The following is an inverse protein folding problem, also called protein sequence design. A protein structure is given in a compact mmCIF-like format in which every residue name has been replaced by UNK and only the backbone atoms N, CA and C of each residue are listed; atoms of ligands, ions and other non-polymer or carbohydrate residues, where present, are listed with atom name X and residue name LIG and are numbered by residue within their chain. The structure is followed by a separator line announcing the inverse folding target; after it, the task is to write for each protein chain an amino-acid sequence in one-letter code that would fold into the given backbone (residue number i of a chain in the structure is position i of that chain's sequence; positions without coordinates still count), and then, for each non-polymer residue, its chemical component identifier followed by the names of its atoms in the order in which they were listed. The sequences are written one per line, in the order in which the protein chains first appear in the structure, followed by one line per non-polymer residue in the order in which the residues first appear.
data_IF_570996254728
#
_entry.id   IF_570996254728
#
_cell.length_a   1.000
_cell.length_b   1.000
_cell.length_c   1.000
_cell.angle_alpha   90.00
_cell.angle_beta   90.00
_cell.angle_gamma   90.00
#
_symmetry.space_group_name_H-M   'P 1'
#
loop_
_entity.id
_entity.type
_entity.pdbx_description
1 polymer ?
#
# COMPACT_ATOMS: atom_id res chain seq x y z
N UNK A 1 -27.53 21.61 10.82
CA UNK A 1 -25.74 22.19 10.64
C UNK A 1 -24.95 21.06 10.00
N UNK A 2 -24.64 21.21 8.90
CA UNK A 2 -24.36 19.83 7.94
C UNK A 2 -22.51 20.71 8.30
N UNK A 3 -22.09 19.93 9.48
CA UNK A 3 -20.49 20.19 9.15
C UNK A 3 -19.75 19.96 7.81
N UNK A 4 -19.51 20.89 7.46
CA UNK A 4 -18.31 20.71 6.26
C UNK A 4 -17.19 19.86 6.66
N UNK A 5 -17.10 18.38 6.16
CA UNK A 5 -16.11 17.41 6.14
C UNK A 5 -15.03 18.04 5.22
N UNK A 6 -13.58 18.53 6.59
CA UNK A 6 -12.69 18.79 5.45
C UNK A 6 -11.75 18.26 5.31
N UNK A 7 -11.53 18.00 4.32
CA UNK A 7 -10.25 16.79 3.72
C UNK A 7 -9.02 16.64 4.40
N UNK A 8 -8.54 18.35 4.89
CA UNK A 8 -7.38 18.07 5.89
C UNK A 8 -7.70 17.48 6.87
N UNK A 9 -8.90 17.19 7.42
CA UNK A 9 -9.31 16.84 8.90
C UNK A 9 -8.66 15.02 8.56
N UNK A 10 -9.48 15.01 7.84
CA UNK A 10 -9.62 13.12 7.31
C UNK A 10 -7.96 13.00 7.59
N UNK A 11 -7.32 13.79 6.67
CA UNK A 11 -5.90 13.53 6.48
C UNK A 11 -5.09 13.17 7.70
N UNK A 12 -4.93 14.31 8.13
CA UNK A 12 -4.44 14.28 9.78
C UNK A 12 -4.95 13.36 10.70
N UNK A 13 -6.13 12.48 11.11
CA UNK A 13 -6.76 11.94 11.87
C UNK A 13 -6.07 10.70 11.16
N UNK A 14 -5.90 10.25 9.66
CA UNK A 14 -5.43 9.46 9.52
C UNK A 14 -3.81 8.79 9.64
N UNK A 15 -2.92 9.76 9.85
CA UNK A 15 -1.92 10.42 9.91
C UNK A 15 -1.48 9.60 11.60
N UNK A 16 -2.25 10.18 12.49
CA UNK A 16 -2.77 9.44 13.75
C UNK A 16 -2.18 8.32 13.87
N UNK A 17 -3.76 7.52 13.25
CA UNK A 17 -3.97 6.38 13.28
C UNK A 17 -2.81 5.28 12.97
N UNK A 18 -1.96 5.65 12.06
CA UNK A 18 -0.56 4.99 11.77
C UNK A 18 0.28 4.81 13.06
N UNK A 19 0.10 6.08 13.11
CA UNK A 19 1.21 6.54 14.28
C UNK A 19 0.62 5.23 15.38
N UNK A 20 -0.16 5.39 15.91
CA UNK A 20 -1.30 4.46 16.85
C UNK A 20 -0.75 3.31 16.31
N UNK A 21 -0.88 2.70 15.28
CA UNK A 21 -0.75 1.19 14.89
C UNK A 21 0.24 0.88 14.83
N UNK A 22 1.45 1.33 14.50
CA UNK A 22 2.75 1.05 14.57
C UNK A 22 3.63 1.46 16.25
N UNK A 23 3.14 2.04 16.63
CA UNK A 23 3.37 2.85 18.08
C UNK A 23 2.73 2.42 19.21
N UNK A 24 1.70 2.10 18.77
CA UNK A 24 0.66 2.06 20.05
C UNK A 24 -0.10 3.44 20.62
N UNK A 25 -1.18 3.58 21.40
CA UNK A 25 -2.10 4.27 21.85
C UNK A 25 -1.15 5.17 22.72
N UNK A 26 -0.14 4.41 22.87
CA UNK A 26 0.77 5.12 24.54
C UNK A 26 2.29 4.79 24.33
N UNK A 27 2.41 4.92 22.77
CA UNK A 27 3.59 5.06 22.55
C UNK A 27 4.89 3.43 23.97
N UNK A 28 3.79 2.29 23.61
CA UNK A 28 4.32 1.35 24.80
C UNK A 28 5.12 0.52 23.30
N UNK A 29 4.45 0.56 21.82
CA UNK A 29 5.03 -0.49 20.75
C UNK A 29 6.37 -0.05 19.92
N UNK A 30 7.28 -0.89 19.42
CA UNK A 30 8.53 -0.81 18.96
C UNK A 30 8.16 -0.96 17.86
N UNK A 31 8.14 -0.57 17.17
CA UNK A 31 7.83 -0.56 15.33
C UNK A 31 9.32 -1.31 14.87
N UNK A 32 9.46 -2.05 13.90
CA UNK A 32 10.57 -2.55 13.33
C UNK A 32 11.44 -2.39 12.06
N UNK A 33 12.31 -1.93 11.80
CA UNK A 33 13.16 -1.48 10.96
C UNK A 33 13.55 -2.71 9.96
N UNK A 34 13.03 -3.19 8.57
CA UNK A 34 13.29 -4.41 7.95
C UNK A 34 13.90 -3.92 6.57
N UNK A 35 14.70 -4.86 6.05
CA UNK A 35 15.44 -4.81 4.85
C UNK A 35 14.99 -6.22 4.01
N UNK A 36 14.67 -5.86 2.99
CA UNK A 36 14.42 -7.02 1.80
C UNK A 36 14.58 -7.02 0.36
N UNK A 37 15.52 -8.07 -0.19
CA UNK A 37 14.90 -8.12 -1.83
C UNK A 37 14.14 -7.80 -2.35
N UNK A 38 14.31 -6.80 -3.56
CA UNK A 38 12.82 -6.78 -4.39
C UNK A 38 12.59 -8.38 -4.69
N UNK A 39 13.09 -8.72 -4.98
CA UNK A 39 12.93 -10.15 -5.74
C UNK A 39 11.99 -11.19 -4.82
N UNK A 40 12.26 -10.54 -3.04
CA UNK A 40 11.55 -11.45 -2.15
C UNK A 40 9.99 -11.17 -2.21
N UNK A 41 9.79 -10.09 -2.89
CA UNK A 41 8.24 -9.26 -2.67
C UNK A 41 7.94 -9.00 -4.13
N UNK A 42 6.46 -9.12 -3.78
CA UNK A 42 5.69 -9.22 -5.14
C UNK A 42 4.43 -7.98 -5.16
N UNK A 43 4.56 -6.79 -5.85
CA UNK A 43 3.18 -5.82 -5.10
C UNK A 43 2.65 -5.33 -5.93
N UNK A 44 0.90 -5.26 -5.91
CA UNK A 44 -0.02 -5.15 -6.21
C UNK A 44 -0.42 -3.82 -6.24
N UNK A 45 -1.36 -3.71 -7.36
CA UNK A 45 -2.45 -2.35 -7.28
C UNK A 45 -3.62 -3.47 -7.41
N UNK A 46 -5.06 -3.15 -6.31
CA UNK A 46 -6.37 -3.84 -6.54
C UNK A 46 -6.86 -2.40 -7.46
N UNK A 47 -7.66 -2.88 -8.75
CA UNK A 47 -7.98 -1.98 -9.51
C UNK A 47 -7.21 -0.80 -10.33
N UNK A 48 -7.98 -0.02 -11.27
CA UNK A 48 -6.99 0.36 -12.03
C UNK A 48 -6.38 -0.55 -13.71
N UNK A 49 -5.81 -0.07 -14.23
CA UNK A 49 -5.61 -0.60 -15.53
C UNK A 49 -5.62 0.29 -16.90
N UNK A 50 -5.24 0.28 -17.83
CA UNK A 50 -5.45 0.51 -19.37
C UNK A 50 -7.04 0.89 -19.64
N UNK A 51 -7.32 1.98 -19.36
CA UNK A 51 -8.61 2.45 -19.53
C UNK A 51 -8.46 3.05 -21.27
N UNK A 52 -9.49 2.75 -21.74
CA UNK A 52 -9.29 3.35 -23.05
C UNK A 52 -10.44 4.53 -23.02
N UNK A 53 -9.59 5.52 -23.79
CA UNK A 53 -9.63 7.18 -23.69
C UNK A 53 -10.97 7.34 -24.22
N UNK A 54 -11.84 8.47 -23.90
CA UNK A 54 -13.13 8.35 -23.84
C UNK A 54 -13.55 8.32 -25.16
N UNK A 55 -12.37 9.09 -26.12
CA UNK A 55 -12.35 9.13 -27.84
C UNK A 55 -12.07 7.95 -28.58
N UNK A 56 -11.86 6.95 -27.77
CA UNK A 56 -11.84 6.10 -28.57
C UNK A 56 -12.44 4.67 -28.24
N UNK A 57 -13.63 5.19 -27.62
CA UNK A 57 -14.75 4.82 -27.17
C UNK A 57 -15.76 4.93 -28.33
N UNK A 58 -16.72 4.04 -28.32
CA UNK A 58 -18.07 4.51 -29.30
C UNK A 58 -19.00 5.61 -28.31
N UNK A 59 -20.10 6.01 -29.11
CA UNK A 59 -20.95 7.11 -29.00
C UNK A 59 -21.56 6.09 -27.93
N UNK A 60 -22.02 6.96 -26.25
CA UNK A 60 -22.41 5.97 -25.61
C UNK A 60 -22.10 5.05 -24.38
N UNK A 61 -20.53 5.00 -24.87
CA UNK A 61 -19.65 3.69 -23.80
C UNK A 61 -19.11 4.61 -23.08
N UNK A 62 -19.53 4.36 -21.46
CA UNK A 62 -18.09 4.47 -20.41
C UNK A 62 -16.95 3.58 -20.48
N UNK A 63 -16.18 4.52 -20.24
CA UNK A 63 -15.00 3.51 -19.57
C UNK A 63 -14.99 2.45 -18.56
N UNK A 64 -15.12 1.40 -19.05
CA UNK A 64 -15.04 0.32 -17.86
C UNK A 64 -13.59 -0.54 -17.42
N UNK A 65 -13.19 0.07 -16.41
CA UNK A 65 -12.01 -0.31 -15.45
C UNK A 65 -12.81 -1.53 -15.00
N UNK A 66 -11.93 -2.59 -14.78
CA UNK A 66 -12.68 -3.67 -13.60
C UNK A 66 -11.79 -3.47 -12.53
N UNK A 67 -12.84 -3.07 -11.34
CA UNK A 67 -12.30 -2.56 -10.26
C UNK A 67 -11.44 -3.68 -9.25
N UNK A 68 -11.76 -4.61 -10.00
CA UNK A 68 -11.41 -5.75 -9.02
C UNK A 68 -9.84 -6.57 -9.97
N UNK A 69 -9.50 -5.84 -10.87
CA UNK A 69 -8.32 -6.30 -11.44
C UNK A 69 -6.89 -5.98 -10.58
N UNK A 70 -5.82 -6.85 -10.57
CA UNK A 70 -5.03 -6.99 -9.84
C UNK A 70 -4.39 -6.45 -10.72
N UNK A 71 -3.00 -5.81 -10.36
CA UNK A 71 -1.87 -5.06 -11.26
C UNK A 71 -0.94 -4.89 -10.56
N UNK A 72 0.25 -5.86 -10.72
CA UNK A 72 1.50 -5.93 -10.86
C UNK A 72 1.90 -4.32 -11.19
N UNK A 73 2.74 -4.09 -10.03
CA UNK A 73 3.51 -2.12 -9.48
C UNK A 73 5.12 -2.58 -9.74
N UNK A 74 5.28 -1.97 -10.32
CA UNK A 74 7.30 -2.11 -10.67
C UNK A 74 7.61 -1.24 -9.34
N UNK A 75 8.68 -1.83 -8.58
CA UNK A 75 8.98 -1.03 -7.15
C UNK A 75 10.21 0.32 -7.58
N UNK A 76 9.97 1.16 -7.37
CA UNK A 76 10.52 2.55 -7.93
C UNK A 76 10.38 3.82 -6.61
N UNK A 77 10.87 4.48 -6.70
CA UNK A 77 11.09 5.64 -5.82
C UNK A 77 9.50 6.28 -5.91
N UNK A 78 9.08 6.72 -7.01
CA UNK A 78 8.11 7.97 -7.09
C UNK A 78 6.47 7.21 -6.70
N UNK A 79 6.47 6.05 -6.54
CA UNK A 79 5.41 5.32 -6.50
C UNK A 79 4.61 5.26 -4.97
N UNK A 80 5.96 3.76 -4.34
CA UNK A 80 6.39 3.15 -3.57
C UNK A 80 6.67 3.85 -2.00
N UNK A 81 7.60 5.16 -2.11
CA UNK A 81 8.40 5.47 -1.09
C UNK A 81 7.18 6.78 -0.23
N UNK A 82 7.27 6.14 0.92
CA UNK A 82 6.26 6.70 1.86
C UNK A 82 4.87 5.74 1.71
N UNK A 83 4.66 4.95 0.82
CA UNK A 83 3.60 3.92 0.95
C UNK A 83 3.22 3.38 1.77
N UNK A 84 2.08 3.36 1.91
CA UNK A 84 1.47 2.18 3.43
C UNK A 84 0.77 0.90 1.95
N UNK A 85 1.89 -0.23 2.59
CA UNK A 85 1.40 -1.36 2.09
C UNK A 85 0.16 -2.09 2.86
N UNK A 86 -0.27 -2.79 2.74
CA UNK A 86 -0.54 -3.93 3.17
C UNK A 86 -0.08 -4.92 2.75
N UNK A 87 0.20 -6.58 4.00
CA UNK A 87 0.55 -7.41 3.66
C UNK A 87 -0.63 -8.91 3.14
N UNK A 88 -0.99 -9.22 2.44
CA UNK A 88 -1.82 -10.40 2.11
C UNK A 88 -1.48 -11.78 2.45
N UNK A 89 -2.18 -12.47 3.35
CA UNK A 89 -2.14 -13.88 3.71
C UNK A 89 -2.33 -14.51 2.04
N UNK A 90 -2.31 -14.20 1.22
CA UNK A 90 -2.70 -15.29 0.01
C UNK A 90 -1.29 -16.04 -0.19
N UNK A 91 -1.53 -16.89 -0.81
CA UNK A 91 -0.32 -17.69 -0.94
C UNK A 91 -0.02 -17.90 -2.84
N UNK A 92 -1.03 -17.42 -3.27
CA UNK A 92 -0.78 -16.88 -4.71
C UNK A 92 -1.53 -16.13 -5.58
N UNK A 93 -0.20 -15.79 -6.43
CA UNK A 93 -1.39 -13.91 -6.46
C UNK A 93 -3.08 -13.88 -7.22
N UNK A 94 -3.57 -15.22 -7.82
CA UNK A 94 -4.78 -15.09 -7.93
C UNK A 94 -5.86 -15.01 -6.49
N UNK A 95 -5.04 -15.65 -5.55
CA UNK A 95 -5.82 -15.17 -4.07
C UNK A 95 -6.03 -14.16 -2.96
N UNK A 96 -5.42 -13.28 -3.99
CA UNK A 96 -4.87 -11.82 -3.09
C UNK A 96 -6.27 -11.35 -3.01
N UNK A 97 -7.39 -11.23 -3.82
CA UNK A 97 -8.22 -10.48 -3.48
C UNK A 97 -9.63 -11.24 -2.43
N UNK A 98 -9.18 -12.47 -2.24
CA UNK A 98 -9.97 -12.99 -1.74
C UNK A 98 -9.17 -12.99 -0.56
N UNK A 99 -8.48 -12.80 0.09
CA UNK A 99 -7.57 -13.19 0.98
C UNK A 99 -7.24 -12.06 2.16
N UNK A 100 -7.24 -12.39 3.70
CA UNK A 100 -7.03 -11.57 4.63
C UNK A 100 -5.82 -10.67 4.51
N UNK A 101 -5.63 -9.89 5.06
CA UNK A 101 -4.22 -8.95 5.20
C UNK A 101 -4.05 -9.26 6.98
N UNK A 102 -2.46 -9.69 6.67
CA UNK A 102 -2.32 -9.76 8.24
C UNK A 102 -1.78 -8.38 8.53
N UNK A 103 -1.54 -7.50 8.24
CA UNK A 103 -1.30 -6.46 8.76
C UNK A 103 -0.78 -5.16 7.43
N UNK A 104 -0.12 -4.23 8.12
CA UNK A 104 0.26 -2.86 6.88
C UNK A 104 1.73 -2.85 7.52
N UNK A 105 2.89 -2.34 6.56
CA UNK A 105 3.81 -2.17 6.58
C UNK A 105 3.92 -0.62 5.79
N UNK A 106 4.79 0.29 6.10
CA UNK A 106 5.32 1.47 5.74
C UNK A 106 6.68 1.62 4.82
N UNK A 107 6.81 1.42 3.78
CA UNK A 107 8.41 1.68 2.86
C UNK A 107 8.96 2.99 3.36
N UNK A 108 9.90 3.13 3.52
CA UNK A 108 10.62 4.20 4.65
C UNK A 108 11.83 4.77 3.62
N UNK A 109 12.52 3.72 2.29
CA UNK A 109 13.80 3.83 1.84
C UNK A 109 13.67 2.60 0.89
N UNK A 110 14.10 3.20 -0.56
CA UNK A 110 14.10 2.27 -1.69
C UNK A 110 15.21 2.78 -2.28
N UNK A 111 16.25 1.81 -2.33
CA UNK A 111 17.51 1.83 -2.80
C UNK A 111 17.41 0.59 -4.47
N UNK A 112 17.35 1.45 -5.42
CA UNK A 112 17.47 0.59 -6.64
C UNK A 112 18.79 -0.01 -6.52
N UNK A 113 19.86 0.59 -6.59
CA UNK A 113 20.79 0.17 -6.69
C UNK A 113 21.27 -1.34 -6.68
N UNK A 114 20.80 -1.30 -5.45
CA UNK A 114 21.09 -2.89 -4.49
C UNK A 114 20.12 -3.83 -4.73
N UNK A 115 18.97 -3.09 -4.81
CA UNK A 115 17.69 -3.46 -5.88
C UNK A 115 17.09 -4.27 -3.78
N UNK A 116 17.32 -3.27 -2.81
CA UNK A 116 16.35 -3.36 -1.45
C UNK A 116 15.24 -2.72 -1.09
N UNK A 117 14.67 -2.79 -0.66
CA UNK A 117 13.55 -2.24 0.22
C UNK A 117 14.00 -2.19 1.93
N UNK A 118 13.70 -0.88 2.10
CA UNK A 118 13.59 -0.53 3.28
C UNK A 118 11.94 -0.30 4.22
N UNK A 119 11.39 -0.88 4.98
CA UNK A 119 10.36 -0.93 5.45
C UNK A 119 10.12 -0.70 6.76
N UNK A 120 9.32 -0.10 7.40
CA UNK A 120 8.72 -0.02 9.30
C UNK A 120 7.52 -1.22 9.05
N UNK A 121 7.56 -2.20 9.59
CA UNK A 121 6.44 -3.11 10.24
C UNK A 121 6.12 -2.87 11.86
N UNK A 122 5.43 -3.23 12.29
CA UNK A 122 4.39 -3.43 13.35
C UNK A 122 5.36 -4.43 14.83
N UNK A 123 6.01 -5.25 13.72
CA UNK A 123 6.70 -6.32 14.72
C UNK A 123 7.63 -6.81 13.93
N UNK A 124 8.96 -7.14 14.57
CA UNK A 124 10.24 -7.79 14.55
C UNK A 124 9.96 -9.25 13.70
N UNK A 125 10.68 -9.49 12.63
CA UNK A 125 10.99 -10.70 11.92
C UNK A 125 10.63 -10.32 10.31
N UNK A 126 10.13 -11.52 9.69
CA UNK A 126 10.04 -11.60 8.52
C UNK A 126 8.50 -11.55 8.11
N UNK A 127 8.18 -11.01 6.79
CA UNK A 127 6.48 -11.11 6.76
C UNK A 127 5.85 -12.05 6.43
N UNK A 128 5.14 -12.18 7.33
CA UNK A 128 3.77 -13.42 6.95
C UNK A 128 3.82 -13.69 5.62
N UNK A 129 4.25 -12.83 4.80
CA UNK A 129 4.04 -12.90 3.20
C UNK A 129 4.74 -12.13 2.25
N UNK A 130 4.86 -12.91 1.21
CA UNK A 130 5.56 -12.08 0.29
C UNK A 130 4.50 -11.18 -1.01
N UNK A 131 3.19 -11.18 -1.04
CA UNK A 131 2.45 -10.42 -1.45
C UNK A 131 1.93 -9.10 -0.79
N UNK A 132 2.31 -8.19 -1.44
CA UNK A 132 1.65 -6.80 -0.90
C UNK A 132 0.78 -5.84 -1.57
N UNK A 133 -0.46 -5.20 -1.52
CA UNK A 133 -1.23 -4.58 -2.04
C UNK A 133 -0.72 -2.75 -1.86
N UNK A 134 -0.42 -2.49 -2.24
CA UNK A 134 0.21 -0.50 -2.82
C UNK A 134 -1.37 -0.45 -2.29
N UNK A 135 -1.71 0.89 -1.18
CA UNK A 135 -2.57 1.68 -0.68
C UNK A 135 -2.68 3.33 -0.89
N UNK A 136 -3.62 3.58 -1.06
CA UNK A 136 -3.79 5.12 -1.69
C UNK A 136 -3.36 6.35 -0.17
N UNK A 137 -2.65 5.59 0.84
CA UNK A 137 -2.23 6.03 2.12
C UNK A 137 -0.72 6.34 1.98
N UNK A 138 -0.16 7.56 1.90
CA UNK A 138 1.03 7.80 1.95
C UNK A 138 1.49 8.56 3.85
N UNK A 139 2.50 7.87 4.29
CA UNK A 139 3.00 7.74 5.69
C UNK A 139 4.44 8.38 5.88
N UNK A 140 4.60 9.46 6.05
CA UNK A 140 6.06 9.86 6.87
C UNK A 140 6.39 9.88 8.07
N UNK A 141 7.20 8.77 8.50
CA UNK A 141 7.80 9.06 9.87
C UNK A 141 8.52 10.40 9.88
N UNK A 142 8.09 11.14 11.07
CA UNK A 142 8.32 12.06 11.51
C UNK A 142 9.93 12.40 12.67
#
# INVERSE_FOLDING_TARGET
MLTRYNAETDLFLLTIFLQEYFYGLTNDLSPHSNIASFSDLFVYRIGGGPQAPRSALPIGAEPAADPMRLVPVTINNHDLLHSVLAVSFAKEPDQIISSNVAGFICITDIDLQRKKITYLAPSAGDLPSKYLIVGSLSWLET
#
